data_IF_458158849070
#
_entry.id   IF_458158849070
#
_cell.length_a   1.000
_cell.length_b   1.000
_cell.length_c   1.000
_cell.angle_alpha   90.00
_cell.angle_beta   90.00
_cell.angle_gamma   90.00
#
_symmetry.space_group_name_H-M   'P 1'
#
loop_
_entity.id
_entity.type
_entity.pdbx_description
1 polymer ?
#
# COMPACT_ATOMS: atom_id res chain seq x y z
N UNK A 1 -25.95 -69.64 5.38
CA UNK A 1 -25.06 -68.30 6.35
C UNK A 1 -24.76 -67.46 4.98
N UNK A 2 -25.89 -66.19 5.59
CA UNK A 2 -25.25 -64.73 4.14
C UNK A 2 -24.06 -63.92 4.41
N UNK A 3 -23.59 -63.63 3.38
CA UNK A 3 -22.12 -62.89 3.79
C UNK A 3 -22.62 -61.40 4.23
N UNK A 4 -21.61 -61.21 5.60
CA UNK A 4 -22.20 -59.84 6.32
C UNK A 4 -21.74 -58.59 5.46
N UNK A 5 -22.84 -58.25 4.89
CA UNK A 5 -22.39 -56.88 3.88
C UNK A 5 -22.62 -55.56 4.79
N UNK A 6 -21.59 -55.26 5.91
CA UNK A 6 -21.37 -53.82 6.74
C UNK A 6 -20.75 -52.88 6.15
N UNK A 7 -21.04 -51.92 5.48
CA UNK A 7 -20.84 -50.81 5.25
C UNK A 7 -19.35 -50.38 5.79
N UNK A 8 -18.05 -49.93 5.99
CA UNK A 8 -17.60 -49.61 6.79
C UNK A 8 -17.40 -47.93 7.82
N UNK A 9 -16.88 -48.33 9.22
CA UNK A 9 -17.52 -47.30 9.74
C UNK A 9 -16.20 -45.74 9.07
N UNK A 10 -16.74 -44.78 9.47
CA UNK A 10 -15.90 -43.60 9.19
C UNK A 10 -14.44 -43.48 9.75
N UNK A 11 -14.54 -44.33 10.81
CA UNK A 11 -12.88 -44.71 11.25
C UNK A 11 -12.03 -45.89 11.27
N UNK A 12 -12.93 -46.99 10.39
CA UNK A 12 -12.16 -47.87 9.84
C UNK A 12 -11.39 -47.53 8.23
N UNK A 13 -11.91 -46.39 7.67
CA UNK A 13 -11.70 -45.55 6.34
C UNK A 13 -10.34 -44.90 6.65
N UNK A 14 -10.26 -44.08 7.88
CA UNK A 14 -8.78 -43.67 8.08
C UNK A 14 -7.87 -44.36 8.46
N UNK A 15 -7.65 -45.62 8.59
CA UNK A 15 -6.69 -46.48 9.10
C UNK A 15 -5.91 -46.92 7.14
N UNK A 16 -6.75 -46.56 6.60
CA UNK A 16 -6.51 -47.19 4.79
C UNK A 16 -5.50 -46.11 4.35
N UNK A 17 -5.59 -44.93 4.87
CA UNK A 17 -4.67 -43.67 4.17
C UNK A 17 -3.12 -43.93 4.88
N UNK A 18 -2.68 -45.22 3.90
CA UNK A 18 -1.00 -44.89 4.14
C UNK A 18 -0.76 -43.10 3.36
N UNK A 19 -0.29 -42.68 4.15
CA UNK A 19 0.59 -41.57 3.34
C UNK A 19 1.58 -41.90 2.47
N UNK A 20 1.59 -41.67 1.69
CA UNK A 20 2.61 -41.67 0.51
C UNK A 20 3.76 -41.16 0.63
N UNK A 21 4.83 -41.26 0.90
CA UNK A 21 6.14 -41.05 1.75
C UNK A 21 6.91 -40.12 0.83
N UNK A 22 6.47 -40.01 -0.65
CA UNK A 22 7.15 -39.92 -1.96
C UNK A 22 6.61 -38.64 -2.80
N UNK A 23 5.11 -38.36 -2.44
CA UNK A 23 4.32 -37.24 -3.22
C UNK A 23 5.42 -35.58 -2.82
N UNK A 24 6.04 -35.64 -3.93
CA UNK A 24 7.04 -34.40 -3.85
C UNK A 24 5.60 -32.42 -4.09
N UNK A 25 6.45 -32.11 -3.81
CA UNK A 25 5.76 -30.54 -3.85
C UNK A 25 5.04 -30.49 -5.09
N UNK A 26 5.64 -30.92 -6.32
CA UNK A 26 4.82 -30.91 -7.31
C UNK A 26 3.80 -31.75 -8.16
N UNK A 27 3.97 -33.20 -7.27
CA UNK A 27 2.72 -34.02 -6.98
C UNK A 27 1.33 -33.42 -6.41
N UNK A 28 1.44 -32.78 -5.33
CA UNK A 28 0.66 -31.99 -4.28
C UNK A 28 -0.10 -30.94 -5.14
N UNK A 29 0.96 -30.05 -5.68
CA UNK A 29 0.89 -29.45 -6.98
C UNK A 29 -0.52 -29.36 -8.31
N UNK A 30 0.22 -30.28 -8.50
CA UNK A 30 -0.54 -31.00 -9.81
C UNK A 30 -2.01 -31.73 -9.08
N UNK A 31 -2.33 -32.31 -8.57
CA UNK A 31 -3.40 -32.67 -7.75
C UNK A 31 -4.13 -31.61 -7.12
N UNK A 32 -3.55 -30.62 -6.34
CA UNK A 32 -4.83 -29.40 -6.37
C UNK A 32 -5.44 -28.94 -7.75
N UNK A 33 -3.86 -28.56 -8.67
CA UNK A 33 -4.86 -27.70 -9.68
C UNK A 33 -5.98 -28.68 -10.59
N UNK A 34 -5.80 -29.90 -10.50
CA UNK A 34 -6.48 -31.07 -11.23
C UNK A 34 -7.94 -30.88 -10.50
N UNK A 35 -7.72 -30.87 -8.89
CA UNK A 35 -9.07 -30.90 -8.12
C UNK A 35 -9.93 -29.61 -8.32
N UNK A 36 -9.05 -28.08 -8.64
CA UNK A 36 -9.56 -27.01 -9.06
C UNK A 36 -10.38 -26.95 -10.38
N UNK A 37 -9.71 -27.63 -11.39
CA UNK A 37 -10.03 -27.42 -12.91
C UNK A 37 -11.49 -28.44 -12.52
N UNK A 38 -11.52 -29.45 -11.77
CA UNK A 38 -12.96 -30.63 -11.56
C UNK A 38 -13.83 -29.78 -11.14
N UNK A 39 -13.08 -28.59 -9.81
CA UNK A 39 -14.80 -27.85 -9.13
C UNK A 39 -14.88 -27.01 -9.96
N UNK A 40 -14.10 -26.10 -10.68
CA UNK A 40 -14.45 -25.06 -11.98
C UNK A 40 -15.49 -25.85 -12.27
N UNK A 41 -15.01 -26.80 -13.22
CA UNK A 41 -16.27 -27.94 -14.26
C UNK A 41 -17.37 -28.04 -14.29
N UNK A 42 -17.00 -28.78 -12.38
CA UNK A 42 -18.07 -29.46 -11.98
C UNK A 42 -19.03 -27.97 -11.68
N UNK A 43 -19.05 -27.15 -11.36
CA UNK A 43 -19.81 -26.01 -10.80
C UNK A 43 -20.40 -25.69 -12.20
N UNK A 44 -19.85 -25.43 -12.95
CA UNK A 44 -20.34 -24.80 -14.44
C UNK A 44 -21.21 -25.89 -15.46
N UNK A 45 -20.96 -26.99 -14.96
CA UNK A 45 -22.11 -28.26 -15.65
C UNK A 45 -23.61 -28.34 -14.83
N UNK A 46 -23.19 -27.94 -13.25
CA UNK A 46 -24.11 -28.01 -13.06
C UNK A 46 -24.89 -26.71 -12.55
N UNK A 47 -24.30 -25.64 -13.07
CA UNK A 47 -24.73 -24.14 -13.22
C UNK A 47 -25.72 -24.20 -14.49
N UNK A 48 -25.29 -24.85 -15.61
CA UNK A 48 -25.84 -25.06 -17.30
C UNK A 48 -26.55 -26.24 -16.94
N UNK A 49 -26.52 -27.03 -15.77
CA UNK A 49 -27.79 -28.05 -15.71
C UNK A 49 -29.11 -27.74 -14.86
N UNK A 50 -28.33 -26.44 -14.03
CA UNK A 50 -29.17 -25.41 -13.28
C UNK A 50 -30.39 -25.19 -14.52
N UNK A 51 -29.63 -24.31 -15.38
CA UNK A 51 -30.42 -23.54 -16.05
C UNK A 51 -31.08 -23.97 -16.91
N UNK A 52 -30.79 -25.32 -17.42
CA UNK A 52 -31.23 -26.15 -18.79
C UNK A 52 -32.78 -27.14 -17.72
N UNK A 53 -32.67 -27.17 -16.43
CA UNK A 53 -33.55 -27.59 -16.09
C UNK A 53 -34.93 -26.38 -15.28
N UNK A 54 -34.05 -25.17 -14.92
CA UNK A 54 -35.22 -23.71 -15.46
C UNK A 54 -35.88 -23.94 -16.49
N UNK A 55 -35.08 -23.81 -17.53
CA UNK A 55 -35.92 -23.76 -18.72
C UNK A 55 -36.81 -24.85 -18.98
N UNK A 56 -37.08 -26.04 -18.57
CA UNK A 56 -38.03 -27.05 -18.80
C UNK A 56 -38.91 -26.93 -17.79
N UNK A 57 -38.23 -26.22 -16.69
CA UNK A 57 -39.89 -26.54 -15.55
C UNK A 57 -40.44 -24.90 -16.37
N UNK A 58 -40.26 -24.23 -17.38
CA UNK A 58 -41.06 -23.04 -17.35
C UNK A 58 -41.63 -23.09 -18.48
N UNK A 59 -42.18 -24.09 -19.06
CA UNK A 59 -42.78 -24.15 -19.97
C UNK A 59 -44.58 -24.34 -19.42
N UNK A 60 -44.92 -24.35 -18.10
CA UNK A 60 -46.44 -24.27 -17.57
C UNK A 60 -47.02 -23.33 -17.11
N UNK A 61 -45.75 -22.08 -16.66
CA UNK A 61 -46.31 -20.65 -16.39
C UNK A 61 -46.22 -19.45 -16.95
N UNK A 62 -46.72 -18.50 -17.72
CA UNK A 62 -46.10 -17.52 -18.64
C UNK A 62 -45.69 -16.19 -17.70
N UNK A 63 -46.42 -16.09 -16.37
CA UNK A 63 -46.17 -15.18 -15.74
C UNK A 63 -44.92 -15.29 -14.51
N UNK A 64 -44.08 -15.96 -14.73
CA UNK A 64 -43.35 -16.84 -14.32
C UNK A 64 -41.74 -16.65 -14.99
N UNK A 65 -42.27 -16.77 -16.06
CA UNK A 65 -41.25 -16.65 -17.11
C UNK A 65 -40.42 -15.35 -17.49
N UNK A 66 -41.07 -14.18 -17.33
CA UNK A 66 -40.66 -12.93 -17.30
C UNK A 66 -39.76 -12.61 -16.40
N UNK A 67 -40.17 -13.09 -14.99
CA UNK A 67 -39.56 -12.78 -13.78
C UNK A 67 -38.08 -13.58 -13.46
N UNK A 68 -38.14 -15.03 -14.13
CA UNK A 68 -37.02 -15.53 -14.16
C UNK A 68 -35.95 -15.06 -14.88
N UNK A 69 -36.38 -14.73 -16.54
CA UNK A 69 -35.55 -13.57 -17.26
C UNK A 69 -35.03 -12.49 -16.76
N UNK A 70 -35.85 -11.96 -16.72
CA UNK A 70 -35.30 -10.94 -15.99
C UNK A 70 -34.57 -10.93 -14.64
N UNK A 71 -34.72 -11.83 -13.76
CA UNK A 71 -33.30 -12.19 -12.80
C UNK A 71 -32.15 -12.64 -13.52
N UNK A 72 -32.30 -13.62 -14.46
CA UNK A 72 -31.47 -14.18 -15.34
C UNK A 72 -30.48 -13.03 -16.08
N UNK A 73 -30.72 -12.03 -16.92
CA UNK A 73 -30.67 -10.86 -17.59
C UNK A 73 -29.68 -9.55 -16.42
N UNK A 74 -30.33 -9.60 -15.14
CA UNK A 74 -29.26 -8.85 -14.04
C UNK A 74 -28.48 -9.62 -13.46
N UNK A 75 -28.67 -11.07 -12.97
CA UNK A 75 -27.23 -12.20 -12.72
C UNK A 75 -26.41 -12.04 -13.78
N UNK A 76 -26.39 -11.96 -15.57
CA UNK A 76 -25.80 -11.82 -16.82
C UNK A 76 -25.18 -10.63 -16.66
N UNK A 77 -25.71 -9.28 -16.26
CA UNK A 77 -25.42 -7.78 -16.09
C UNK A 77 -24.22 -7.78 -14.93
N UNK A 78 -24.89 -8.35 -13.85
CA UNK A 78 -23.45 -8.48 -12.36
C UNK A 78 -22.27 -9.15 -12.77
N UNK A 79 -22.30 -10.59 -14.01
CA UNK A 79 -21.41 -11.19 -13.62
C UNK A 79 -20.66 -10.39 -14.89
N UNK A 80 -20.42 -9.87 -16.03
CA UNK A 80 -20.36 -8.26 -16.40
C UNK A 80 -19.64 -7.70 -15.50
N UNK A 81 -20.25 -7.05 -14.79
CA UNK A 81 -19.55 -6.47 -13.78
C UNK A 81 -18.39 -6.55 -12.89
N UNK A 82 -18.79 -7.65 -12.68
CA UNK A 82 -17.70 -8.27 -12.13
C UNK A 82 -16.31 -8.51 -11.91
N UNK A 83 -16.25 -9.02 -13.71
CA UNK A 83 -15.37 -9.48 -15.06
C UNK A 83 -14.83 -8.17 -14.88
N UNK A 84 -15.40 -6.73 -15.49
CA UNK A 84 -14.85 -5.43 -15.88
C UNK A 84 -13.81 -5.07 -14.24
N UNK A 85 -14.59 -5.50 -13.08
CA UNK A 85 -14.22 -5.04 -11.58
C UNK A 85 -12.79 -5.24 -11.39
N UNK A 86 -12.83 -6.69 -11.42
CA UNK A 86 -11.50 -7.72 -11.72
C UNK A 86 -10.81 -7.61 -12.65
N UNK A 87 -10.81 -7.08 -14.09
CA UNK A 87 -9.60 -6.34 -14.75
C UNK A 87 -9.24 -5.30 -14.19
N UNK A 88 -9.67 -4.21 -13.74
CA UNK A 88 -9.75 -3.15 -12.78
C UNK A 88 -8.83 -3.50 -12.02
N UNK A 89 -9.26 -3.94 -10.85
CA UNK A 89 -7.83 -4.90 -9.65
C UNK A 89 -6.92 -5.09 -10.55
N UNK A 90 -6.84 -6.17 -11.48
CA UNK A 90 -5.70 -6.55 -12.10
C UNK A 90 -5.06 -5.32 -12.12
N UNK A 91 -5.25 -4.37 -13.38
CA UNK A 91 -4.31 -3.62 -13.35
C UNK A 91 -3.84 -2.47 -12.40
N UNK A 92 -4.56 -2.59 -11.14
CA UNK A 92 -4.22 -2.36 -9.80
C UNK A 92 -3.14 -3.28 -9.18
N UNK A 93 -2.64 -4.62 -9.71
CA UNK A 93 -1.44 -5.22 -9.00
C UNK A 93 -0.50 -5.29 -10.01
N UNK A 94 0.75 -4.67 -9.46
CA UNK A 94 1.94 -5.01 -10.22
C UNK A 94 2.41 -6.43 -10.85
N UNK A 95 2.84 -6.10 -12.14
CA UNK A 95 2.92 -6.85 -13.08
C UNK A 95 3.92 -8.45 -12.42
N UNK A 96 5.14 -7.46 -11.51
CA UNK A 96 6.08 -8.95 -11.00
C UNK A 96 5.78 -8.44 -9.48
N UNK A 97 6.43 -9.53 -9.50
CA UNK A 97 6.21 -9.71 -7.49
C UNK A 97 7.08 -8.45 -7.22
N UNK A 98 7.38 -7.43 -7.65
CA UNK A 98 7.71 -6.43 -6.96
C UNK A 98 7.16 -5.43 -5.73
N UNK A 99 7.47 -4.93 -4.83
CA UNK A 99 6.54 -3.92 -3.93
C UNK A 99 5.96 -3.07 -4.62
N UNK A 100 4.51 -3.23 -4.35
CA UNK A 100 3.95 -2.35 -4.54
C UNK A 100 3.59 -0.63 -4.89
N UNK A 101 3.36 -0.21 -5.97
CA UNK A 101 3.77 0.73 -6.06
C UNK A 101 3.00 2.42 -5.04
N UNK A 102 1.83 1.48 -4.67
CA UNK A 102 1.50 2.18 -3.60
C UNK A 102 2.16 1.95 -1.67
N UNK A 103 2.90 1.14 -1.68
CA UNK A 103 4.25 0.43 -0.76
C UNK A 103 5.46 1.12 -1.06
N UNK A 104 5.51 1.79 -2.60
CA UNK A 104 6.34 2.56 -2.48
C UNK A 104 6.62 4.08 -2.42
N UNK A 105 5.39 4.38 -2.54
CA UNK A 105 5.05 5.66 -2.37
C UNK A 105 4.65 5.79 -0.86
N UNK A 106 4.35 4.96 -0.20
CA UNK A 106 4.03 5.47 1.53
C UNK A 106 5.29 5.36 2.31
N UNK A 107 6.34 4.78 1.88
CA UNK A 107 7.39 4.88 1.75
C UNK A 107 8.44 5.80 1.65
N UNK A 108 8.88 6.59 0.75
CA UNK A 108 8.88 7.82 0.43
C UNK A 108 8.28 9.03 1.04
N UNK A 109 7.21 9.01 1.19
CA UNK A 109 6.37 9.75 2.03
C UNK A 109 6.65 9.71 3.26
N UNK A 110 6.83 8.68 4.18
CA UNK A 110 7.04 8.14 5.57
C UNK A 110 8.73 8.81 5.75
N UNK A 111 9.76 9.03 4.77
CA UNK A 111 10.79 9.26 4.70
C UNK A 111 10.82 11.33 4.49
N UNK A 112 10.14 11.49 3.74
CA UNK A 112 10.05 12.51 3.68
C UNK A 112 9.20 13.21 5.04
N UNK A 113 8.59 12.73 5.75
CA UNK A 113 8.00 13.15 6.94
C UNK A 113 9.46 13.11 8.26
N UNK A 114 10.30 12.05 8.14
CA UNK A 114 11.08 11.96 8.90
C UNK A 114 12.04 13.20 8.57
N UNK A 115 12.58 13.39 7.33
CA UNK A 115 13.30 14.41 6.96
C UNK A 115 12.90 15.79 7.51
N UNK A 116 12.10 16.33 7.42
CA UNK A 116 11.28 17.36 7.84
C UNK A 116 11.36 17.38 9.10
N UNK A 117 11.00 16.14 9.75
CA UNK A 117 10.97 16.76 11.77
C UNK A 117 12.18 16.86 11.94
N UNK A 118 13.36 15.80 11.20
CA UNK A 118 14.65 15.84 11.63
C UNK A 118 15.41 17.75 11.26
N UNK A 119 15.10 18.23 10.30
CA UNK A 119 15.33 19.90 9.94
C UNK A 119 14.48 20.78 10.57
N UNK A 120 13.31 20.05 11.30
CA UNK A 120 12.44 21.05 12.05
C UNK A 120 13.31 21.39 13.88
N UNK A 121 13.91 19.87 13.88
CA UNK A 121 14.55 19.94 15.09
C UNK A 121 16.08 20.35 15.04
N UNK A 122 16.74 20.12 14.21
CA UNK A 122 18.11 21.15 13.95
C UNK A 122 18.00 22.34 13.90
N UNK A 123 16.30 23.13 13.11
CA UNK A 123 16.19 24.69 13.21
C UNK A 123 15.93 25.22 14.59
N UNK A 124 15.12 24.18 15.33
CA UNK A 124 14.80 24.63 17.02
C UNK A 124 15.86 24.88 17.74
N UNK A 125 16.97 23.78 18.02
CA UNK A 125 18.61 23.89 18.03
C UNK A 125 19.19 24.76 18.00
N UNK A 126 19.12 25.39 16.63
CA UNK A 126 19.96 26.25 16.07
C UNK A 126 19.30 27.83 16.76
N UNK A 127 18.08 27.54 17.08
CA UNK A 127 17.38 29.31 17.61
C UNK A 127 17.55 28.95 18.64
N UNK A 128 17.53 27.78 19.88
CA UNK A 128 17.93 27.77 21.40
C UNK A 128 19.68 28.40 21.46
N UNK A 129 20.06 28.02 20.66
CA UNK A 129 21.87 28.47 20.37
C UNK A 129 21.77 30.14 19.94
N UNK A 130 21.00 30.26 19.40
CA UNK A 130 20.75 32.13 19.22
C UNK A 130 20.49 32.69 20.32
N UNK A 131 19.32 32.36 20.96
CA UNK A 131 19.17 32.85 22.05
C UNK A 131 19.92 33.04 23.37
N UNK A 132 20.90 31.73 23.16
CA UNK A 132 22.13 31.87 24.23
C UNK A 132 23.20 32.53 23.77
N UNK A 133 23.16 33.39 22.69
CA UNK A 133 24.56 34.17 22.11
C UNK A 133 23.75 35.36 22.18
N UNK A 134 22.33 35.61 22.39
CA UNK A 134 21.81 36.59 22.33
C UNK A 134 21.69 37.04 23.72
N UNK A 135 21.39 36.38 24.68
CA UNK A 135 21.54 36.29 26.18
C UNK A 135 23.13 37.10 26.89
N UNK A 136 24.18 36.10 26.29
CA UNK A 136 25.52 36.18 26.50
C UNK A 136 26.12 37.96 25.75
N UNK A 137 25.28 38.55 24.32
CA UNK A 137 25.69 39.34 23.95
C UNK A 137 24.82 40.54 24.37
N UNK A 138 23.72 40.48 26.09
CA UNK A 138 23.25 41.63 26.32
C UNK A 138 23.75 41.03 27.80
N UNK A 139 24.46 40.26 28.59
CA UNK A 139 25.19 40.63 29.49
C UNK A 139 26.27 41.48 29.46
N UNK A 140 26.65 41.54 28.19
CA UNK A 140 28.38 42.05 27.53
C UNK A 140 28.11 43.56 27.40
N UNK A 141 26.49 43.85 27.12
CA UNK A 141 26.31 45.51 26.95
C UNK A 141 26.93 46.42 28.06
N UNK A 142 27.58 47.16 27.90
CA UNK A 142 28.23 48.47 28.57
C UNK A 142 26.72 49.55 29.62
N UNK A 143 26.64 49.65 30.46
CA UNK A 143 26.18 50.81 31.34
C UNK A 143 25.45 51.78 30.50
N UNK A 144 24.49 52.13 30.20
CA UNK A 144 24.10 53.33 29.21
C UNK A 144 24.00 52.77 27.79
N UNK A 145 24.05 51.63 27.18
CA UNK A 145 24.40 51.24 25.81
C UNK A 145 24.62 51.96 25.11
N UNK A 146 25.77 52.31 24.92
CA UNK A 146 26.73 53.60 24.36
C UNK A 146 26.45 53.65 22.44
N UNK A 147 26.40 52.25 22.50
CA UNK A 147 26.47 51.62 21.22
C UNK A 147 24.85 51.38 20.29
N UNK A 148 24.04 51.49 21.44
CA UNK A 148 22.82 51.27 21.12
C UNK A 148 22.74 49.69 20.29
N UNK A 149 23.07 48.79 21.32
CA UNK A 149 22.80 47.26 20.85
C UNK A 149 21.38 46.38 21.20
N UNK A 150 20.98 46.88 22.11
CA UNK A 150 19.85 46.56 23.42
C UNK A 150 18.72 46.49 22.20
N UNK A 151 18.12 47.68 21.51
CA UNK A 151 17.41 47.65 20.58
C UNK A 151 17.50 46.01 19.22
N UNK A 152 18.79 45.64 19.37
CA UNK A 152 18.93 45.04 17.72
C UNK A 152 18.80 43.47 18.76
N UNK A 153 19.28 43.13 20.04
CA UNK A 153 19.30 42.24 20.99
C UNK A 153 17.59 41.83 20.96
N UNK A 154 17.24 42.68 21.06
CA UNK A 154 15.89 42.71 21.61
C UNK A 154 15.03 42.43 20.29
N UNK A 155 14.95 42.71 18.73
CA UNK A 155 14.93 42.25 17.62
C UNK A 155 15.03 41.00 17.51
N UNK A 156 16.74 40.49 17.80
CA UNK A 156 16.52 38.87 17.55
C UNK A 156 15.96 37.76 18.19
N UNK A 157 15.68 38.02 19.85
CA UNK A 157 14.69 37.71 20.31
C UNK A 157 13.30 37.65 20.21
N UNK A 158 13.10 38.80 19.29
CA UNK A 158 11.62 38.82 18.01
C UNK A 158 11.19 37.39 17.54
N UNK A 159 12.32 37.92 16.84
CA UNK A 159 12.86 36.59 15.38
C UNK A 159 13.03 35.61 15.79
N UNK A 160 13.84 35.01 16.97
CA UNK A 160 13.69 33.43 17.41
C UNK A 160 11.88 33.52 17.80
N UNK A 161 11.60 33.91 18.90
CA UNK A 161 10.32 33.41 19.26
C UNK A 161 8.90 33.32 17.66
N UNK A 162 9.85 34.15 16.68
CA UNK A 162 8.59 33.62 15.44
C UNK A 162 8.92 32.58 14.58
N UNK A 163 10.43 32.35 14.88
CA UNK A 163 10.85 31.19 14.62
C UNK A 163 10.84 29.61 15.05
N UNK A 164 10.37 29.50 16.36
CA UNK A 164 9.43 28.76 16.97
C UNK A 164 8.20 28.47 16.88
N UNK A 165 7.71 29.80 16.39
CA UNK A 165 6.02 29.89 15.95
C UNK A 165 5.68 29.39 14.79
N UNK A 166 6.54 29.39 14.26
CA UNK A 166 6.69 28.97 12.32
C UNK A 166 6.85 27.49 12.56
N UNK A 167 7.82 26.94 13.06
CA UNK A 167 7.95 25.69 13.22
C UNK A 167 7.18 24.70 13.71
N UNK A 168 5.93 25.20 14.89
CA UNK A 168 5.28 24.69 15.04
C UNK A 168 4.20 23.89 14.10
N UNK A 169 3.38 24.50 13.12
CA UNK A 169 3.12 24.32 11.64
C UNK A 169 3.83 23.21 11.25
N UNK A 170 4.81 22.56 11.50
CA UNK A 170 5.22 21.45 11.01
C UNK A 170 4.99 20.14 11.29
N UNK A 171 4.51 19.96 12.69
CA UNK A 171 3.84 19.04 13.57
C UNK A 171 2.50 19.18 12.87
N UNK A 172 1.75 19.96 12.38
CA UNK A 172 0.44 19.57 11.96
C UNK A 172 0.21 18.92 10.02
N UNK A 173 1.55 19.27 9.94
CA UNK A 173 1.71 18.81 8.51
C UNK A 173 2.19 17.82 8.60
N UNK A 174 3.73 17.17 9.81
CA UNK A 174 3.26 15.67 9.76
C UNK A 174 2.56 14.59 10.10
N UNK A 175 1.35 15.24 11.03
CA UNK A 175 0.37 14.54 11.18
C UNK A 175 -0.73 14.25 9.93
N UNK A 176 -0.97 15.32 9.33
CA UNK A 176 -1.55 15.11 7.57
C UNK A 176 -1.09 13.90 6.84
N UNK A 177 0.04 14.24 6.72
CA UNK A 177 0.69 13.71 5.91
C UNK A 177 0.68 11.85 6.12
N UNK A 178 0.89 11.76 7.27
CA UNK A 178 0.77 10.52 8.62
C UNK A 178 -0.50 9.48 7.92
N UNK A 179 -1.88 10.99 8.13
CA UNK A 179 -2.95 10.10 7.99
C UNK A 179 -3.00 10.02 6.60
N UNK A 180 -2.60 10.24 5.72
CA UNK A 180 -3.12 9.88 4.31
C UNK A 180 -1.69 8.42 4.05
N UNK A 181 -0.60 8.48 4.48
CA UNK A 181 -0.14 7.35 4.35
C UNK A 181 -0.94 5.96 5.37
N UNK A 182 -1.84 6.47 6.27
CA UNK A 182 -2.58 5.38 6.90
C UNK A 182 -3.24 5.05 5.76
N UNK A 183 -4.19 6.16 5.11
CA UNK A 183 -5.64 5.52 4.59
C UNK A 183 -4.83 4.80 2.93
N UNK A 184 -3.82 4.75 2.76
CA UNK A 184 -2.82 4.76 1.58
C UNK A 184 -2.81 3.05 1.73
N UNK A 185 -2.20 2.83 3.07
CA UNK A 185 -2.18 1.05 3.72
C UNK A 185 -3.40 0.98 3.81
N UNK A 186 -4.31 1.60 3.98
CA UNK A 186 -5.58 1.01 4.67
C UNK A 186 -6.26 0.27 2.90
N UNK A 187 -6.09 1.31 1.54
CA UNK A 187 -6.75 0.93 0.69
C UNK A 187 -5.98 -0.37 -0.20
N UNK A 188 -4.48 -0.16 0.15
CA UNK A 188 -3.82 -1.36 -0.36
C UNK A 188 -3.83 -2.98 0.42
N UNK A 189 -4.30 -2.59 1.88
CA UNK A 189 -4.48 -3.74 2.78
C UNK A 189 -6.42 -4.70 1.95
N UNK A 190 -6.91 -3.83 1.92
CA UNK A 190 -8.36 -4.22 0.63
C UNK A 190 -8.13 -4.51 -0.34
N UNK A 191 -7.10 -3.90 -1.25
CA UNK A 191 -7.06 -4.24 -2.73
C UNK A 191 -6.36 -6.03 -2.75
N UNK A 192 -5.59 -6.08 -1.76
CA UNK A 192 -4.82 -7.16 -1.61
C UNK A 192 -5.38 -8.15 -1.24
N UNK A 193 -6.99 -8.25 -0.17
CA UNK A 193 -7.79 -8.96 -0.19
C UNK A 193 -8.73 -8.98 -1.48
N UNK A 194 -9.18 -8.44 -2.36
CA UNK A 194 -10.02 -8.40 -3.42
C UNK A 194 -8.70 -9.55 -4.23
N UNK A 195 -7.54 -9.20 -4.58
CA UNK A 195 -7.15 -9.77 -5.20
C UNK A 195 -6.97 -11.65 -4.88
N UNK A 196 -6.89 -11.66 -3.40
CA UNK A 196 -7.02 -12.91 -2.95
C UNK A 196 -8.36 -13.85 -3.43
N UNK A 197 -9.62 -13.02 -2.90
CA UNK A 197 -11.01 -13.37 -3.48
C UNK A 197 -10.79 -13.35 -4.57
N UNK A 198 -10.65 -12.98 -5.68
CA UNK A 198 -11.09 -13.13 -6.62
C UNK A 198 -9.77 -14.08 -7.93
N UNK A 199 -8.75 -14.61 -6.97
CA UNK A 199 -7.56 -15.14 -7.27
C UNK A 199 -6.77 -14.76 -8.74
N UNK A 200 -6.44 -13.21 -8.66
CA UNK A 200 -5.94 -12.16 -9.71
C UNK A 200 -4.49 -12.93 -9.71
N UNK A 201 -4.11 -14.04 -10.74
CA UNK A 201 -2.85 -14.61 -10.61
C UNK A 201 -1.67 -13.49 -11.04
N UNK A 202 -2.17 -12.68 -11.82
CA UNK A 202 -1.05 -12.26 -12.95
C UNK A 202 -2.06 -10.42 -12.80
N UNK A 203 -1.11 -9.53 -12.32
CA UNK A 203 -1.25 -8.27 -12.54
C UNK A 203 -0.70 -7.44 -13.88
N UNK A 204 -1.63 -6.45 -14.25
CA UNK A 204 -1.14 -5.77 -15.73
C UNK A 204 -0.62 -4.56 -15.31
N UNK A 205 -0.07 -3.91 -13.82
CA UNK A 205 0.44 -2.73 -13.23
C UNK A 205 1.31 -2.55 -14.02
N UNK A 206 2.00 -1.60 -14.70
CA UNK A 206 3.30 -0.79 -15.52
C UNK A 206 3.82 -0.23 -14.08
N UNK A 207 4.55 -0.72 -13.18
CA UNK A 207 5.66 -0.36 -12.21
C UNK A 207 6.55 1.04 -12.70
N UNK A 208 6.66 1.22 -13.97
CA UNK A 208 7.68 2.33 -14.70
C UNK A 208 7.10 3.73 -14.79
N UNK A 209 5.62 3.49 -14.86
CA UNK A 209 4.90 4.78 -15.01
C UNK A 209 5.11 5.75 -14.15
N UNK A 210 5.38 4.72 -12.93
CA UNK A 210 5.12 5.66 -11.49
C UNK A 210 6.78 6.67 -11.55
N UNK A 211 7.85 6.28 -11.52
CA UNK A 211 8.78 6.83 -12.12
C UNK A 211 9.38 8.04 -12.29
N UNK A 212 9.97 8.86 -12.14
CA UNK A 212 9.76 10.53 -12.93
C UNK A 212 10.39 10.28 -14.60
N UNK A 213 9.10 10.84 -15.51
CA UNK A 213 9.23 10.09 -16.76
C UNK A 213 10.78 10.83 -16.97
N UNK A 214 11.39 9.66 -17.64
CA UNK A 214 12.92 9.15 -18.54
C UNK A 214 13.39 10.74 -18.87
N UNK A 215 12.47 11.70 -19.18
CA UNK A 215 12.87 13.18 -20.18
C UNK A 215 12.22 14.01 -19.42
N UNK A 216 12.56 13.85 -17.99
CA UNK A 216 12.03 14.87 -16.85
C UNK A 216 13.53 16.23 -17.25
N UNK A 217 12.94 17.15 -17.98
CA UNK A 217 13.85 18.30 -18.22
C UNK A 217 13.44 19.29 -17.07
N UNK A 218 13.10 18.98 -16.09
CA UNK A 218 12.97 20.16 -15.27
C UNK A 218 14.03 20.82 -14.58
N UNK A 219 14.67 21.86 -14.38
CA UNK A 219 15.84 21.87 -14.03
C UNK A 219 16.40 21.67 -12.37
N UNK A 220 15.38 21.38 -11.57
CA UNK A 220 15.13 20.89 -10.41
C UNK A 220 15.18 19.44 -10.19
N UNK A 221 15.43 18.88 -11.20
CA UNK A 221 15.37 16.91 -11.25
C UNK A 221 16.52 16.25 -10.13
N UNK A 222 17.69 17.49 -10.37
CA UNK A 222 18.78 16.58 -9.47
C UNK A 222 18.43 16.80 -7.83
N UNK A 223 17.45 17.71 -7.61
CA UNK A 223 17.03 17.82 -5.81
C UNK A 223 15.88 16.59 -5.86
N UNK A 224 15.54 16.21 -6.35
CA UNK A 224 14.45 15.10 -6.44
C UNK A 224 14.88 13.44 -5.82
N UNK A 225 16.30 13.73 -5.17
CA UNK A 225 17.07 12.82 -4.53
C UNK A 225 17.04 12.93 -3.29
N UNK A 226 16.20 12.22 -2.14
CA UNK A 226 16.19 12.01 -0.73
C UNK A 226 17.87 11.93 -0.49
N UNK A 227 17.41 12.63 0.66
CA UNK A 227 18.83 12.49 1.55
C UNK A 227 19.67 10.82 1.01
N UNK A 228 20.89 11.18 0.44
CA UNK A 228 21.54 9.81 0.14
C UNK A 228 22.83 9.31 1.45
N UNK A 229 22.11 8.10 1.48
CA UNK A 229 22.68 7.52 3.04
C UNK A 229 24.23 7.59 3.08
N UNK A 230 25.20 7.44 1.47
CA UNK A 230 26.60 7.82 1.10
C UNK A 230 26.44 9.66 1.30
N UNK A 231 26.47 9.63 2.43
CA UNK A 231 26.93 11.01 3.12
C UNK A 231 28.57 11.55 2.74
N UNK A 232 28.26 12.66 2.32
CA UNK A 232 29.79 13.15 1.52
C UNK A 232 30.26 13.18 2.98
N UNK A 233 31.59 12.12 2.69
CA UNK A 233 32.62 11.83 4.11
C UNK A 233 33.47 13.01 4.04
N UNK A 234 33.66 13.96 5.48
CA UNK A 234 33.70 14.90 5.56
C UNK A 234 35.56 15.51 4.86
N UNK A 235 35.95 14.84 4.15
CA UNK A 235 37.27 14.61 3.39
C UNK A 235 36.69 15.39 2.12
N UNK A 236 35.53 14.85 1.69
CA UNK A 236 35.07 15.46 0.58
C UNK A 236 34.41 17.00 0.61
N UNK A 237 34.10 17.26 1.98
CA UNK A 237 33.42 18.48 1.84
C UNK A 237 35.27 19.49 1.95
N UNK A 238 36.01 18.85 2.88
CA UNK A 238 37.07 19.93 2.99
C UNK A 238 38.26 20.17 1.80
N UNK A 239 37.85 19.04 0.64
CA UNK A 239 38.41 19.04 -0.26
C UNK A 239 37.63 20.43 -1.80
N UNK A 240 36.49 20.76 -1.34
CA UNK A 240 35.78 21.53 -1.82
C UNK A 240 36.38 23.69 -1.56
N UNK A 241 37.21 23.60 -0.18
CA UNK A 241 37.62 25.11 -0.29
C UNK A 241 39.08 24.76 0.08
N UNK A 242 39.85 24.33 -0.30
CA UNK A 242 41.08 24.12 -0.60
C UNK A 242 41.20 24.90 -1.85
#
# INVERSE_FOLDING_TARGET
MPPDNRRPFAAERRKKATPDKDATIADLMEKISTLESGLKQGFSEKFDRLCAQLDVIVEDESEQKVTVNHVMTEIHALNEHIASTKEEVAALKPADEATSTVTVATQELSEVVKATETAANTILENVEQMDAVNAEMRNNVSAGDPDGMLPDIDRLDSISMELLTACSFQDVTGQRINKVVNSLNYIEARLQKMIEIWQIEHGTADTQAISLAEDDARPDKDLLHGPQDDGMDQDGIDALFD
#
